data_IF_332813153993
#
_entry.id   IF_332813153993
#
_cell.length_a   1.000
_cell.length_b   1.000
_cell.length_c   1.000
_cell.angle_alpha   90.00
_cell.angle_beta   90.00
_cell.angle_gamma   90.00
#
_symmetry.space_group_name_H-M   'P 1'
#
loop_
_entity.id
_entity.type
_entity.pdbx_description
1 polymer ?
#
# COMPACT_ATOMS: atom_id res chain seq x y z
N UNK A 1 33.76 -21.78 -35.77
CA UNK A 1 35.17 -22.87 -36.02
C UNK A 1 33.89 -24.05 -35.50
N UNK A 2 34.43 -25.05 -36.04
CA UNK A 2 33.72 -26.41 -35.68
C UNK A 2 34.36 -27.10 -34.36
N UNK A 3 33.57 -27.42 -33.64
CA UNK A 3 33.88 -28.72 -33.05
C UNK A 3 32.86 -28.73 -31.63
N UNK A 4 32.61 -30.36 -31.79
CA UNK A 4 33.11 -31.52 -32.47
C UNK A 4 31.70 -32.52 -31.93
N UNK A 5 30.55 -33.68 -32.56
CA UNK A 5 31.40 -35.31 -32.42
C UNK A 5 31.29 -35.96 -30.93
N UNK A 6 30.37 -36.53 -31.01
CA UNK A 6 30.73 -37.76 -30.00
C UNK A 6 29.11 -37.90 -29.46
N UNK A 7 28.54 -39.11 -28.93
CA UNK A 7 28.71 -40.07 -29.28
C UNK A 7 27.39 -41.13 -29.18
N UNK A 8 26.66 -41.97 -29.52
CA UNK A 8 25.38 -43.00 -29.16
C UNK A 8 26.04 -43.71 -28.17
N UNK A 9 25.39 -43.91 -26.96
CA UNK A 9 26.12 -45.41 -26.06
C UNK A 9 24.63 -45.06 -25.28
N UNK A 10 24.02 -45.75 -26.02
CA UNK A 10 22.59 -47.11 -25.50
C UNK A 10 23.82 -47.71 -24.28
N UNK A 11 23.29 -47.96 -23.06
CA UNK A 11 23.67 -48.86 -21.95
C UNK A 11 22.22 -48.84 -20.86
N UNK A 12 21.38 -49.86 -21.06
CA UNK A 12 20.33 -50.59 -20.08
C UNK A 12 20.78 -50.17 -18.78
N UNK A 13 20.09 -49.34 -17.94
CA UNK A 13 20.04 -49.29 -16.40
C UNK A 13 19.08 -49.04 -15.99
N UNK A 14 17.77 -50.39 -16.01
CA UNK A 14 17.94 -50.52 -14.59
C UNK A 14 16.87 -50.07 -14.00
N UNK A 15 15.80 -50.20 -13.94
CA UNK A 15 14.45 -50.32 -12.93
C UNK A 15 15.25 -49.70 -12.18
N UNK A 16 14.83 -48.47 -11.58
CA UNK A 16 14.18 -47.50 -10.61
C UNK A 16 13.12 -47.29 -10.30
N UNK A 17 12.32 -47.86 -9.52
CA UNK A 17 11.15 -47.67 -9.00
C UNK A 17 10.78 -46.08 -8.76
N UNK A 18 10.18 -45.60 -9.19
CA UNK A 18 9.62 -44.30 -8.95
C UNK A 18 9.31 -44.18 -7.21
N UNK A 19 10.70 -43.45 -6.58
CA UNK A 19 10.57 -43.16 -5.11
C UNK A 19 9.19 -42.25 -4.99
N UNK A 20 7.84 -41.96 -4.16
CA UNK A 20 7.10 -41.06 -4.30
C UNK A 20 7.73 -39.91 -3.39
N UNK A 21 7.76 -38.52 -4.36
CA UNK A 21 8.28 -37.74 -3.62
C UNK A 21 6.79 -37.39 -2.44
N UNK A 22 7.33 -37.40 -1.23
CA UNK A 22 6.48 -37.23 -0.11
C UNK A 22 6.44 -35.43 -0.34
N UNK A 23 5.36 -35.14 -0.67
CA UNK A 23 4.67 -33.62 0.16
C UNK A 23 4.96 -33.43 1.10
N UNK A 24 5.99 -32.81 1.63
CA UNK A 24 6.38 -31.75 2.72
C UNK A 24 5.12 -30.94 3.39
N UNK A 25 4.34 -31.62 3.63
CA UNK A 25 3.34 -30.66 3.87
C UNK A 25 3.56 -29.90 5.73
N UNK A 26 4.63 -29.17 6.06
CA UNK A 26 4.85 -28.55 7.32
C UNK A 26 3.51 -27.15 7.00
N UNK A 27 2.64 -27.36 6.98
CA UNK A 27 1.60 -26.43 7.61
C UNK A 27 1.90 -26.03 8.68
N UNK A 28 2.92 -25.16 9.81
CA UNK A 28 2.81 -25.07 10.88
C UNK A 28 1.89 -24.10 11.69
N UNK A 29 0.87 -24.61 12.16
CA UNK A 29 -0.26 -24.00 12.88
C UNK A 29 0.17 -22.48 13.38
N UNK A 30 0.16 -21.58 12.38
CA UNK A 30 -0.08 -20.21 12.62
C UNK A 30 -0.95 -19.76 13.38
N UNK A 31 -0.23 -19.46 15.16
CA UNK A 31 -1.43 -18.80 15.63
C UNK A 31 -1.13 -17.38 15.92
N UNK A 32 -3.14 -16.99 15.47
CA UNK A 32 -3.14 -15.84 15.09
C UNK A 32 -4.82 -15.67 14.33
N UNK A 33 -5.47 -16.02 14.61
CA UNK A 33 -6.93 -15.72 14.03
C UNK A 33 -7.12 -14.79 12.77
N UNK A 34 -7.11 -14.69 11.80
CA UNK A 34 -7.39 -13.50 10.91
C UNK A 34 -9.28 -13.31 10.74
N UNK A 35 -9.55 -13.66 11.88
CA UNK A 35 -11.12 -13.00 12.62
C UNK A 35 -11.31 -11.68 12.64
N UNK A 36 -10.28 -10.77 13.17
CA UNK A 36 -10.40 -9.59 13.03
C UNK A 36 -10.14 -8.62 11.98
N UNK A 37 -9.47 -9.04 10.85
CA UNK A 37 -9.64 -8.96 9.61
C UNK A 37 -10.38 -7.83 9.04
N UNK A 38 -10.52 -6.49 8.69
CA UNK A 38 -11.37 -5.38 8.70
C UNK A 38 -12.66 -4.99 9.26
N UNK A 39 -12.83 -5.36 10.99
CA UNK A 39 -13.47 -5.59 11.77
C UNK A 39 -14.08 -3.61 11.68
N UNK A 40 -12.92 -3.08 11.58
CA UNK A 40 -12.84 -1.07 12.35
C UNK A 40 -13.82 -0.62 11.06
N UNK A 41 -13.28 -0.97 9.32
CA UNK A 41 -13.96 -0.56 8.41
C UNK A 41 -15.13 -0.99 8.00
N UNK A 42 -15.68 -1.93 8.39
CA UNK A 42 -17.16 -2.41 8.54
C UNK A 42 -17.98 -1.77 9.16
N UNK A 43 -17.56 -1.74 10.41
CA UNK A 43 -18.44 -0.95 11.85
C UNK A 43 -18.07 0.76 11.79
N UNK A 44 -17.34 1.33 11.20
CA UNK A 44 -17.84 2.90 10.76
C UNK A 44 -18.33 3.09 9.52
N UNK A 45 -19.22 4.17 9.99
CA UNK A 45 -20.42 4.43 8.93
C UNK A 45 -20.41 5.03 7.67
N UNK A 46 -20.32 4.22 6.23
CA UNK A 46 -19.83 5.02 5.20
C UNK A 46 -20.19 6.75 4.97
N UNK A 47 -19.22 7.71 4.89
CA UNK A 47 -20.23 8.83 5.15
C UNK A 47 -19.58 8.77 3.41
N UNK A 48 -20.67 9.30 2.54
CA UNK A 48 -20.07 9.52 1.23
C UNK A 48 -19.17 10.84 0.85
N UNK A 49 -18.58 10.82 -0.21
CA UNK A 49 -17.74 11.99 -0.39
C UNK A 49 -18.27 13.24 -0.26
N UNK A 50 -18.56 14.54 0.25
CA UNK A 50 -18.83 15.70 -0.30
C UNK A 50 -17.89 16.14 -1.43
N UNK A 51 -19.17 16.97 -2.33
CA UNK A 51 -18.79 17.71 -3.71
C UNK A 51 -17.75 18.78 -2.77
N UNK A 52 -16.53 18.86 -3.01
CA UNK A 52 -16.00 20.15 -2.69
C UNK A 52 -15.26 20.99 -3.80
N UNK A 53 -15.32 22.01 -3.72
CA UNK A 53 -15.05 22.72 -5.12
C UNK A 53 -13.30 22.49 -5.67
N UNK A 54 -12.92 22.55 -6.85
CA UNK A 54 -11.57 21.75 -7.04
C UNK A 54 -10.68 23.15 -6.63
N UNK A 55 -9.66 22.68 -5.87
CA UNK A 55 -9.43 24.01 -5.32
C UNK A 55 -7.51 24.22 -6.26
N UNK A 56 -7.81 25.40 -7.19
CA UNK A 56 -6.75 25.55 -7.80
C UNK A 56 -5.17 25.03 -7.53
N UNK A 57 -4.69 24.49 -8.16
CA UNK A 57 -3.33 24.37 -8.01
C UNK A 57 -2.28 25.45 -8.58
N UNK A 58 -0.61 25.08 -7.95
CA UNK A 58 0.35 26.12 -8.28
C UNK A 58 0.34 27.42 -7.85
N UNK A 59 0.76 28.80 -8.58
CA UNK A 59 0.69 29.91 -8.32
C UNK A 59 -1.03 30.41 -7.44
N UNK A 60 -1.53 30.21 -8.55
CA UNK A 60 -3.08 30.26 -7.91
C UNK A 60 -3.69 30.00 -6.21
N UNK A 61 -2.95 29.36 -6.11
CA UNK A 61 -3.20 28.17 -4.61
C UNK A 61 -2.17 29.49 -3.48
N UNK A 62 -1.05 29.10 -4.53
CA UNK A 62 -0.05 30.34 -3.51
C UNK A 62 -0.57 31.98 -2.95
N UNK A 63 -1.10 32.14 -4.09
CA UNK A 63 -1.63 33.50 -4.04
C UNK A 63 -2.86 33.51 -2.85
N UNK A 64 -3.82 32.67 -3.29
CA UNK A 64 -4.74 32.74 -1.90
C UNK A 64 -4.53 32.29 -0.78
N UNK A 65 -3.11 31.43 -0.13
CA UNK A 65 -2.60 30.91 0.97
C UNK A 65 -2.05 32.43 1.42
N UNK A 66 -0.80 33.25 0.88
CA UNK A 66 -0.60 34.37 1.43
C UNK A 66 -1.73 35.31 1.36
N UNK A 67 -2.42 35.81 0.61
CA UNK A 67 -3.46 36.53 1.11
C UNK A 67 -4.39 36.39 2.17
N UNK A 68 -4.51 35.03 1.90
CA UNK A 68 -5.57 34.38 4.23
C UNK A 68 -4.72 34.34 4.69
N UNK A 69 -3.36 34.01 4.62
CA UNK A 69 -2.46 34.14 6.10
C UNK A 69 -1.99 35.43 6.31
N UNK A 70 -1.81 36.34 5.00
CA UNK A 70 -0.80 37.57 5.68
C UNK A 70 -1.73 38.85 5.26
N UNK A 71 -2.22 38.78 4.12
CA UNK A 71 -3.22 40.20 4.02
C UNK A 71 -4.37 40.74 4.26
N UNK A 72 -5.10 39.28 4.92
CA UNK A 72 -6.40 39.07 5.32
C UNK A 72 -6.97 38.73 7.34
N UNK A 73 -5.83 38.31 7.56
CA UNK A 73 -5.58 38.00 9.09
C UNK A 73 -4.74 38.85 9.79
N UNK A 74 -5.88 40.20 10.00
CA UNK A 74 -5.40 41.15 11.21
C UNK A 74 -5.27 40.37 12.54
N UNK A 75 -4.06 39.89 12.67
CA UNK A 75 -3.84 39.15 13.99
C UNK A 75 -3.82 40.75 15.25
N UNK A 76 -5.09 40.24 15.83
CA UNK A 76 -4.97 40.91 17.28
C UNK A 76 -3.33 40.98 18.12
N UNK A 77 -3.06 42.02 18.54
CA UNK A 77 -2.60 41.85 19.46
C UNK A 77 -2.39 40.71 20.53
N UNK A 78 -1.54 39.90 20.76
CA UNK A 78 -1.65 38.29 21.31
C UNK A 78 -1.98 37.52 20.99
N UNK A 79 -2.92 37.63 19.66
CA UNK A 79 -3.59 36.34 19.11
C UNK A 79 -1.91 35.56 18.36
N UNK A 80 -1.85 34.51 18.73
CA UNK A 80 -0.96 33.90 17.51
C UNK A 80 -2.14 32.94 16.42
N UNK A 81 -1.77 33.14 15.26
CA UNK A 81 -2.11 32.95 13.87
C UNK A 81 -2.56 31.51 14.03
N UNK A 82 -3.59 30.76 14.18
CA UNK A 82 -3.98 29.65 14.15
C UNK A 82 -4.84 28.95 12.26
N UNK A 83 -4.58 27.74 12.54
CA UNK A 83 -4.79 27.26 10.96
C UNK A 83 -5.96 26.27 11.72
N UNK A 84 -6.97 26.18 10.88
CA UNK A 84 -8.34 25.82 11.33
C UNK A 84 -8.40 25.42 12.51
N UNK A 85 -8.85 26.70 13.63
CA UNK A 85 -10.04 26.20 14.74
C UNK A 85 -10.64 25.92 14.82
N UNK A 86 -10.92 24.93 15.52
CA UNK A 86 -12.31 24.20 15.75
C UNK A 86 -12.51 24.87 16.92
N UNK A 87 -13.76 25.73 16.90
CA UNK A 87 -14.70 26.20 17.95
C UNK A 87 -15.42 24.82 18.44
N UNK A 88 -14.84 24.55 20.16
CA UNK A 88 -15.68 23.55 21.12
C UNK A 88 -16.66 24.09 21.24
#
# INVERSE_FOLDING_TARGET
>A
MRVGSGGAFSTDRGKRAAVPLQPHSKMGKVHGSLARAGKVKSQTPKVEKQEKPKVPKGRAKKRILFNRRFVNAVVTPGGKRRMNPNDK
#
